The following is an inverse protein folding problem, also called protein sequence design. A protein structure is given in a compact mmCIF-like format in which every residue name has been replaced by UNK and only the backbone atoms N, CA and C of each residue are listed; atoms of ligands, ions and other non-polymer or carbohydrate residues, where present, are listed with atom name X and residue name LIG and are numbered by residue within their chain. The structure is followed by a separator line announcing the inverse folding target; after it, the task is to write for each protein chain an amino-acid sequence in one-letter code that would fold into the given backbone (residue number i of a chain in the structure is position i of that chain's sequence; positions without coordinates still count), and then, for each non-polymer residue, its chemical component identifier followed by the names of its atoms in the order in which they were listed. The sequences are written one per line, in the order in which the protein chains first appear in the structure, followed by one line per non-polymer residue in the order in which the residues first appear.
data_IF_505529703628
#
_entry.id   IF_505529703628
#
_cell.length_a   1.000
_cell.length_b   1.000
_cell.length_c   1.000
_cell.angle_alpha   90.00
_cell.angle_beta   90.00
_cell.angle_gamma   90.00
#
_symmetry.space_group_name_H-M   'P 1'
#
loop_
_entity.id
_entity.type
_entity.pdbx_description
1 polymer ?
#
# COMPACT_ATOMS: atom_id res chain seq x y z
N UNK A 1 -23.70 -25.76 7.66
CA UNK A 1 -23.46 -24.76 8.99
C UNK A 1 -22.56 -23.95 8.89
N UNK A 2 -22.48 -22.50 9.05
CA UNK A 2 -21.13 -21.24 9.02
C UNK A 2 -20.49 -21.73 10.12
N UNK A 3 -19.64 -22.10 10.64
CA UNK A 3 -18.77 -21.84 11.84
C UNK A 3 -18.76 -20.49 12.30
N UNK A 4 -18.78 -20.69 13.84
CA UNK A 4 -19.43 -19.59 14.90
C UNK A 4 -18.15 -18.60 15.28
N UNK A 5 -17.74 -18.81 14.15
CA UNK A 5 -16.27 -16.92 13.95
C UNK A 5 -16.52 -16.59 12.59
N UNK A 6 -17.36 -17.34 11.94
CA UNK A 6 -17.26 -17.19 10.47
C UNK A 6 -18.06 -15.60 10.24
N UNK A 7 -19.42 -15.83 10.85
CA UNK A 7 -20.49 -15.13 10.66
C UNK A 7 -19.54 -13.37 11.31
N UNK A 8 -19.12 -13.42 12.63
CA UNK A 8 -18.35 -12.20 12.56
C UNK A 8 -17.72 -11.33 11.62
N UNK A 9 -16.22 -12.05 11.48
CA UNK A 9 -15.48 -11.20 10.36
C UNK A 9 -16.06 -10.81 9.18
N UNK A 10 -17.09 -11.62 8.34
CA UNK A 10 -18.10 -11.13 7.39
C UNK A 10 -18.47 -10.27 7.60
N UNK A 11 -19.24 -9.72 8.65
CA UNK A 11 -19.74 -8.55 8.83
C UNK A 11 -18.63 -7.19 9.20
N UNK A 12 -17.93 -7.67 9.77
CA UNK A 12 -16.95 -6.83 9.90
C UNK A 12 -15.97 -6.31 8.84
N UNK A 13 -15.63 -7.43 7.90
CA UNK A 13 -15.43 -7.15 6.54
C UNK A 13 -16.15 -6.20 5.59
N UNK A 14 -17.55 -6.21 5.68
CA UNK A 14 -18.52 -5.84 5.09
C UNK A 14 -18.57 -4.06 5.81
N UNK A 15 -18.62 -3.89 6.84
CA UNK A 15 -18.62 -2.50 7.60
C UNK A 15 -17.39 -2.07 7.22
N UNK A 16 -16.02 -2.51 7.43
CA UNK A 16 -14.87 -2.20 7.07
C UNK A 16 -14.87 -1.75 5.27
N UNK A 17 -15.34 -2.35 4.35
CA UNK A 17 -15.13 -1.86 2.56
C UNK A 17 -16.45 -1.04 2.99
N UNK A 18 -17.39 -1.10 3.16
CA UNK A 18 -18.38 0.14 3.26
C UNK A 18 -17.95 1.74 4.00
N UNK A 19 -16.79 1.81 4.61
CA UNK A 19 -16.62 3.05 5.28
C UNK A 19 -17.21 2.66 6.95
N UNK A 20 -17.58 1.91 7.01
CA UNK A 20 -18.98 2.04 8.06
C UNK A 20 -18.18 1.54 9.51
N UNK A 21 -17.15 1.67 9.75
CA UNK A 21 -15.84 1.63 10.66
C UNK A 21 -15.36 2.67 12.12
N UNK A 22 -16.19 3.80 11.92
CA UNK A 22 -15.63 5.02 12.71
C UNK A 22 -15.07 5.31 13.80
N UNK A 23 -15.38 3.98 14.70
CA UNK A 23 -15.26 4.00 15.90
C UNK A 23 -13.93 2.97 16.44
N UNK A 24 -13.70 2.45 14.89
CA UNK A 24 -13.26 1.18 15.42
C UNK A 24 -11.37 1.17 14.66
N UNK A 25 -10.63 1.51 16.29
CA UNK A 25 -8.93 1.83 15.32
C UNK A 25 -7.89 0.77 15.47
N UNK A 26 -8.45 -0.39 15.93
CA UNK A 26 -7.77 -1.61 15.56
C UNK A 26 -8.90 -2.93 14.83
N UNK A 27 -8.20 -3.99 14.17
CA UNK A 27 -8.85 -5.11 13.79
C UNK A 27 -9.21 -5.69 14.71
N UNK A 28 -10.76 -6.43 15.50
CA UNK A 28 -11.05 -7.12 16.53
C UNK A 28 -10.25 -8.83 16.64
N UNK A 29 -9.83 -9.05 17.76
CA UNK A 29 -9.22 -10.37 17.59
C UNK A 29 -9.73 -11.34 16.78
N UNK A 30 -10.93 -11.20 17.11
CA UNK A 30 -11.66 -12.61 16.55
C UNK A 30 -11.13 -12.77 14.97
N UNK A 31 -11.20 -11.46 14.41
CA UNK A 31 -10.81 -11.08 12.84
C UNK A 31 -8.92 -11.35 12.06
N UNK A 32 -8.62 -11.97 13.60
CA UNK A 32 -6.95 -11.82 13.19
C UNK A 32 -6.60 -13.01 12.49
N UNK A 33 -7.28 -14.22 12.36
CA UNK A 33 -6.88 -15.43 11.30
C UNK A 33 -7.53 -14.91 9.69
N UNK A 34 -8.47 -14.34 9.77
CA UNK A 34 -8.93 -13.88 8.71
C UNK A 34 -7.89 -12.91 7.77
N UNK A 35 -7.48 -11.91 8.46
CA UNK A 35 -6.76 -10.85 8.04
C UNK A 35 -6.05 -11.06 7.92
N UNK A 36 -4.67 -12.23 8.46
CA UNK A 36 -3.70 -13.24 8.30
C UNK A 36 -4.17 -13.88 6.94
N UNK A 37 -5.14 -14.61 6.62
CA UNK A 37 -4.98 -15.26 5.84
C UNK A 37 -5.13 -14.64 4.60
N UNK A 38 -6.16 -13.42 4.54
CA UNK A 38 -6.33 -12.33 3.47
C UNK A 38 -5.08 -12.15 2.92
N UNK A 39 -4.30 -11.45 3.85
CA UNK A 39 -2.50 -10.52 3.56
C UNK A 39 -1.78 -11.82 3.39
N UNK A 40 -1.70 -13.29 3.25
CA UNK A 40 -0.69 -14.41 3.08
C UNK A 40 -1.00 -15.68 2.45
N UNK A 41 -2.44 -15.04 2.27
CA UNK A 41 -3.10 -16.60 1.38
C UNK A 41 -3.31 -16.64 -0.14
N UNK A 42 -2.81 -15.12 -0.74
CA UNK A 42 -2.79 -14.20 -2.08
C UNK A 42 -3.99 -14.11 -2.45
N UNK A 43 -4.85 -13.71 -1.46
CA UNK A 43 -6.43 -12.87 -1.71
C UNK A 43 -5.68 -11.65 -1.65
N UNK A 44 -4.88 -10.88 -1.18
CA UNK A 44 -4.21 -9.81 -1.05
C UNK A 44 -3.84 -9.34 -2.65
N UNK A 45 -3.12 -10.23 -2.95
CA UNK A 45 -2.27 -10.32 -4.15
C UNK A 45 -3.22 -10.03 -5.70
N UNK A 46 -4.31 -10.80 -5.78
CA UNK A 46 -5.11 -10.64 -6.53
C UNK A 46 -6.17 -10.20 -6.86
N UNK A 47 -6.54 -8.94 -5.32
CA UNK A 47 -7.07 -8.04 -5.22
C UNK A 47 -6.36 -6.31 -5.71
N UNK A 48 -4.92 -7.06 -5.79
CA UNK A 48 -4.13 -5.68 -6.50
C UNK A 48 -4.03 -5.86 -7.90
N UNK A 49 -3.67 -7.14 -8.36
CA UNK A 49 -3.69 -6.92 -9.57
C UNK A 49 -4.92 -6.93 -10.14
N UNK A 50 -5.93 -7.21 -9.94
CA UNK A 50 -7.50 -6.28 -10.09
C UNK A 50 -7.65 -4.97 -10.66
N UNK A 51 -6.97 -4.32 -9.10
CA UNK A 51 -6.90 -3.17 -9.33
C UNK A 51 -6.09 -2.77 -10.24
N UNK A 52 -4.39 -2.97 -10.36
CA UNK A 52 -3.75 -2.50 -11.75
C UNK A 52 -4.58 -2.47 -12.42
N UNK A 53 -5.54 -3.82 -12.88
CA UNK A 53 -5.46 -4.36 -14.84
C UNK A 53 -6.72 -3.34 -14.84
N UNK A 54 -7.25 -2.71 -13.51
CA UNK A 54 -8.82 -1.38 -13.94
C UNK A 54 -7.69 -0.45 -13.90
N UNK A 55 -6.58 0.13 -13.31
CA UNK A 55 -6.15 1.40 -13.75
C UNK A 55 -5.32 1.24 -15.32
N UNK A 56 -4.84 0.10 -15.23
CA UNK A 56 -3.65 -0.20 -16.76
C UNK A 56 -5.23 -0.06 -18.13
N UNK A 57 -6.66 -0.56 -17.41
CA UNK A 57 -7.54 -0.08 -18.68
C UNK A 57 -7.78 1.04 -18.79
N UNK A 58 -8.11 1.98 -17.39
CA UNK A 58 -8.36 3.66 -17.59
C UNK A 58 -7.26 3.93 -18.67
N UNK A 59 -5.81 3.99 -18.45
CA UNK A 59 -4.38 4.71 -19.06
C UNK A 59 -4.73 3.98 -20.40
N UNK A 60 -5.29 2.81 -20.89
CA UNK A 60 -4.83 2.81 -22.23
C UNK A 60 -6.42 3.32 -22.47
N UNK A 61 -7.10 4.32 -22.59
CA UNK A 61 -8.02 5.38 -22.68
C UNK A 61 -8.01 6.65 -22.52
N UNK A 62 -6.68 6.90 -22.11
CA UNK A 62 -5.91 8.44 -22.12
C UNK A 62 -4.98 8.21 -23.42
N UNK A 63 -5.21 9.54 -24.33
CA UNK A 63 -4.05 9.78 -25.26
C UNK A 63 -3.12 10.46 -24.38
N UNK A 64 -2.02 10.32 -23.94
CA UNK A 64 -0.86 10.74 -23.30
C UNK A 64 -0.75 12.36 -24.09
N UNK A 65 -0.86 13.71 -23.73
CA UNK A 65 -0.61 14.61 -24.09
C UNK A 65 0.96 14.75 -24.22
N UNK A 66 1.46 15.20 -26.04
CA UNK A 66 2.63 15.67 -25.93
C UNK A 66 3.59 16.81 -25.67
N UNK A 67 3.11 17.30 -24.27
CA UNK A 67 3.37 18.07 -24.05
C UNK A 67 4.44 18.02 -22.35
N UNK A 68 4.28 16.60 -22.40
CA UNK A 68 5.38 16.28 -21.34
C UNK A 68 4.17 16.41 -19.75
N UNK A 69 2.83 16.85 -19.57
CA UNK A 69 2.22 17.58 -18.47
C UNK A 69 1.56 16.43 -17.92
N UNK A 70 1.89 15.23 -18.59
CA UNK A 70 0.78 14.46 -18.02
C UNK A 70 1.24 13.77 -16.66
N UNK A 71 0.95 13.62 -15.71
CA UNK A 71 1.27 13.22 -14.16
C UNK A 71 0.39 12.20 -13.82
N UNK A 72 0.97 11.77 -12.92
CA UNK A 72 0.35 10.25 -12.40
C UNK A 72 1.06 10.76 -10.57
N UNK A 73 0.02 10.24 -9.79
CA UNK A 73 0.77 10.35 -8.47
C UNK A 73 0.45 8.61 -7.57
N UNK A 74 1.26 8.46 -6.57
CA UNK A 74 0.99 7.33 -5.82
C UNK A 74 2.27 7.81 -4.60
N UNK A 75 0.82 7.10 -3.81
CA UNK A 75 1.54 6.91 -2.42
C UNK A 75 2.25 6.06 -1.92
N UNK A 76 3.26 6.10 -0.84
CA UNK A 76 4.72 5.26 -0.69
C UNK A 76 4.09 3.89 0.13
N UNK A 77 3.33 4.42 1.73
CA UNK A 77 3.40 3.34 2.56
C UNK A 77 1.90 2.91 2.26
N UNK A 78 2.30 1.18 2.33
CA UNK A 78 1.25 0.10 1.83
C UNK A 78 0.37 0.15 -0.05
N UNK A 79 1.03 1.18 -0.33
CA UNK A 79 0.78 1.41 -1.91
C UNK A 79 2.17 0.87 -2.56
N UNK A 80 3.40 2.04 -3.09
CA UNK A 80 4.49 1.33 -3.44
C UNK A 80 5.54 0.32 -2.80
N UNK A 81 5.62 0.32 -1.56
CA UNK A 81 6.33 -0.45 -0.84
C UNK A 81 5.53 -0.93 0.63
N UNK A 82 5.65 -1.98 1.51
CA UNK A 82 4.60 -2.97 2.33
C UNK A 82 5.52 -3.05 3.51
N UNK A 83 3.98 -2.35 4.22
CA UNK A 83 4.50 -2.33 5.69
C UNK A 83 4.04 -3.63 6.54
N UNK A 84 3.48 -4.87 6.06
CA UNK A 84 3.46 -5.65 6.25
C UNK A 84 4.01 -6.49 7.66
N UNK A 85 5.58 -6.67 7.38
CA UNK A 85 6.39 -6.94 8.20
C UNK A 85 5.91 -6.28 9.53
N UNK A 86 5.91 -5.03 9.55
CA UNK A 86 5.32 -4.39 10.84
C UNK A 86 4.11 -4.80 11.81
N UNK A 87 3.07 -4.61 11.00
CA UNK A 87 2.05 -4.63 10.78
C UNK A 87 1.74 -6.62 11.31
N UNK A 88 2.42 -7.22 11.02
CA UNK A 88 2.56 -9.23 11.47
C UNK A 88 3.21 -8.96 12.86
N UNK A 89 4.18 -8.33 13.09
CA UNK A 89 4.16 -7.81 14.49
C UNK A 89 3.08 -6.72 16.02
N UNK A 90 2.76 -6.50 15.12
CA UNK A 90 1.38 -5.37 15.72
C UNK A 90 -0.03 -6.29 15.19
N UNK A 91 0.02 -8.01 15.43
CA UNK A 91 -1.03 -8.61 15.18
C UNK A 91 -2.10 -8.18 13.90
N UNK A 92 -1.79 -8.12 12.78
CA UNK A 92 -1.99 -7.38 11.48
C UNK A 92 -3.26 -6.59 11.70
N UNK A 93 -2.79 -5.44 12.81
CA UNK A 93 -3.46 -4.34 13.17
C UNK A 93 -4.60 -5.06 14.01
N UNK A 94 -4.62 -5.95 14.88
CA UNK A 94 -5.27 -5.95 16.21
C UNK A 94 -4.53 -5.42 17.46
N UNK A 95 -3.38 -4.88 17.02
CA UNK A 95 -2.87 -4.16 18.51
C UNK A 95 -2.60 -2.66 17.96
N UNK A 96 -2.94 -1.77 19.16
CA UNK A 96 -2.50 -0.64 18.00
C UNK A 96 -1.29 -0.22 17.56
N UNK A 97 -1.68 1.31 16.22
CA UNK A 97 -0.41 1.63 15.74
C UNK A 97 0.70 2.71 16.99
N UNK A 98 1.38 2.14 16.84
CA UNK A 98 2.43 2.54 17.77
C UNK A 98 3.88 3.58 16.65
N UNK A 99 3.77 4.73 16.47
CA UNK A 99 3.85 6.07 15.88
C UNK A 99 5.67 5.42 15.78
N UNK A 100 6.43 5.35 17.33
CA UNK A 100 7.71 5.42 17.60
C UNK A 100 8.12 4.36 16.86
N UNK A 101 7.29 3.05 17.16
CA UNK A 101 7.75 2.10 16.84
C UNK A 101 7.77 1.24 15.24
N UNK A 102 6.75 2.62 14.22
CA UNK A 102 6.91 2.59 13.17
C UNK A 102 7.71 3.87 12.45
N UNK A 103 7.97 4.31 12.89
CA UNK A 103 9.49 5.45 12.88
C UNK A 103 10.63 4.47 12.77
N UNK A 104 10.95 3.64 14.06
CA UNK A 104 11.65 2.74 14.20
C UNK A 104 12.22 1.27 12.69
N UNK A 105 11.07 1.28 12.55
CA UNK A 105 10.93 0.23 11.28
C UNK A 105 11.03 0.97 10.31
N UNK A 106 11.01 2.08 9.29
CA UNK A 106 11.08 2.33 8.29
C UNK A 106 12.56 3.17 8.15
N UNK A 107 12.92 3.42 8.96
CA UNK A 107 14.33 3.89 9.50
C UNK A 107 15.41 2.26 9.12
N UNK A 108 15.03 1.48 8.87
CA UNK A 108 15.52 -0.09 8.87
C UNK A 108 15.97 0.06 7.02
N UNK A 109 14.88 0.71 6.66
CA UNK A 109 15.22 0.86 4.94
C UNK A 109 14.63 -0.93 4.37
N UNK A 110 14.06 -1.28 5.01
CA UNK A 110 13.62 -2.96 4.57
C UNK A 110 11.99 -3.49 4.18
N UNK A 111 11.57 -2.16 3.54
CA UNK A 111 10.06 -2.25 3.11
C UNK A 111 10.09 -2.89 1.66
N UNK A 112 9.63 -3.71 1.47
CA UNK A 112 9.61 -4.65 0.22
C UNK A 112 8.72 -3.94 -1.03
N UNK A 113 9.09 -4.00 -1.97
CA UNK A 113 7.98 -3.28 -3.15
C UNK A 113 6.65 -4.49 -3.41
N UNK A 114 5.53 -3.45 -3.43
CA UNK A 114 3.76 -3.94 -3.85
C UNK A 114 4.49 -5.03 -5.16
N UNK A 115 4.57 -5.85 -5.42
CA UNK A 115 5.27 -6.28 -7.10
C UNK A 115 3.82 -5.38 -8.19
N UNK A 116 2.62 -5.74 -7.88
CA UNK A 116 1.91 -5.28 -8.64
C UNK A 116 2.11 -3.53 -9.21
N UNK A 117 1.86 -2.96 -8.23
CA UNK A 117 2.31 -1.58 -7.88
C UNK A 117 3.59 -1.13 -8.35
N UNK A 118 4.74 -1.82 -8.33
CA UNK A 118 6.00 -1.79 -9.50
C UNK A 118 5.43 -2.29 -10.70
N UNK A 119 5.12 -2.97 -10.82
CA UNK A 119 4.68 -3.57 -12.49
C UNK A 119 4.12 -2.22 -12.81
N UNK A 120 3.13 -1.37 -12.74
CA UNK A 120 2.30 -0.35 -13.02
C UNK A 120 3.06 1.03 -12.71
N UNK A 121 3.94 1.19 -11.85
CA UNK A 121 4.92 2.26 -11.94
C UNK A 121 5.85 2.22 -13.10
N UNK A 122 6.59 1.23 -13.53
CA UNK A 122 7.17 1.15 -14.65
C UNK A 122 6.50 1.11 -15.73
N UNK A 123 5.21 0.74 -16.03
CA UNK A 123 4.52 1.28 -17.26
C UNK A 123 4.00 2.38 -16.90
N UNK A 124 4.04 3.33 -16.34
CA UNK A 124 3.49 4.54 -16.54
C UNK A 124 4.64 5.41 -16.94
N UNK A 125 6.46 5.30 -16.21
CA UNK A 125 7.28 5.87 -16.87
C UNK A 125 7.23 5.55 -17.89
N UNK A 126 7.50 4.21 -18.58
CA UNK A 126 7.43 4.07 -19.97
C UNK A 126 6.44 4.65 -21.00
N UNK A 127 5.57 4.71 -20.56
CA UNK A 127 4.23 5.57 -21.48
C UNK A 127 4.53 7.08 -21.19
N UNK A 128 5.66 7.29 -20.62
CA UNK A 128 5.66 9.00 -20.65
C UNK A 128 5.31 9.69 -19.42
N UNK A 129 4.59 9.16 -18.55
CA UNK A 129 3.63 9.80 -17.41
C UNK A 129 4.90 10.59 -16.64
N UNK A 130 4.79 11.79 -16.22
CA UNK A 130 5.39 12.27 -14.82
C UNK A 130 4.83 11.50 -13.71
N UNK A 131 5.57 10.65 -12.81
CA UNK A 131 5.16 9.88 -11.48
C UNK A 131 5.85 10.83 -10.23
N UNK A 132 4.76 10.97 -9.48
CA UNK A 132 5.14 11.51 -8.24
C UNK A 132 4.87 10.61 -7.18
N UNK A 133 5.97 10.90 -5.81
CA UNK A 133 5.84 9.78 -5.12
C UNK A 133 4.88 10.21 -3.56
N UNK A 134 4.22 10.41 -2.76
CA UNK A 134 3.71 11.29 -2.13
C UNK A 134 3.61 10.51 -0.79
N UNK A 135 4.10 10.61 0.58
CA UNK A 135 3.92 9.76 1.90
C UNK A 135 4.02 10.96 2.86
N UNK A 136 3.47 10.66 4.12
CA UNK A 136 3.45 11.49 5.31
C UNK A 136 4.62 11.14 6.03
N UNK A 137 5.58 10.69 5.73
CA UNK A 137 7.01 10.42 6.09
C UNK A 137 7.90 11.55 6.14
N UNK A 138 8.26 11.81 7.72
CA UNK A 138 8.82 13.03 7.71
C UNK A 138 9.95 13.16 7.07
N UNK A 139 10.33 14.47 6.43
CA UNK A 139 11.93 14.58 5.31
C UNK A 139 12.72 14.80 6.49
N UNK A 140 13.08 14.95 7.74
CA UNK A 140 14.29 15.60 7.97
C UNK A 140 15.04 13.87 8.75
N UNK A 141 14.02 13.31 8.92
CA UNK A 141 14.51 11.63 9.60
C UNK A 141 14.48 10.79 8.44
N UNK A 142 13.71 10.27 7.73
CA UNK A 142 12.74 9.49 6.99
C UNK A 142 13.13 9.72 5.79
N UNK A 143 13.44 10.94 5.01
CA UNK A 143 13.77 11.29 3.71
C UNK A 143 15.06 10.26 2.76
N UNK A 144 16.08 10.49 3.61
CA UNK A 144 17.00 9.72 2.69
C UNK A 144 16.64 8.40 2.43
N UNK A 145 16.23 7.39 3.83
CA UNK A 145 16.07 6.43 3.84
C UNK A 145 14.80 5.58 2.70
N UNK A 146 13.71 6.59 3.01
CA UNK A 146 12.62 6.37 2.11
C UNK A 146 13.01 6.59 0.84
N UNK A 147 14.02 7.35 0.45
CA UNK A 147 14.57 7.56 -1.17
C UNK A 147 15.01 5.98 -1.50
N UNK A 148 16.11 5.79 -0.56
CA UNK A 148 16.86 4.41 -0.59
C UNK A 148 16.65 3.45 -0.94
N UNK A 149 15.43 3.34 -0.06
CA UNK A 149 14.87 1.70 0.01
C UNK A 149 13.14 1.99 -1.40
N UNK A 150 13.21 2.84 -1.58
CA UNK A 150 12.23 3.23 -2.99
C UNK A 150 13.26 2.46 -4.41
N UNK A 151 14.42 2.84 -3.96
CA UNK A 151 15.49 2.75 -5.25
C UNK A 151 16.05 1.13 -5.56
N UNK A 152 16.12 0.74 -3.98
CA UNK A 152 16.81 -0.45 -4.08
C UNK A 152 15.41 -1.39 -4.15
N UNK A 153 14.35 -0.92 -4.31
CA UNK A 153 13.02 -1.82 -4.65
C UNK A 153 12.75 -1.48 -6.27
N UNK A 154 12.94 -0.78 -7.17
CA UNK A 154 13.17 -0.66 -8.21
C UNK A 154 12.05 0.70 -8.36
N UNK A 155 11.98 1.26 -7.67
CA UNK A 155 11.01 2.59 -7.88
C UNK A 155 12.10 3.47 -8.42
N UNK A 156 12.47 3.43 -10.02
CA UNK A 156 13.43 4.66 -10.71
C UNK A 156 13.16 5.68 -11.29
N UNK A 157 13.03 6.60 -11.42
CA UNK A 157 12.58 7.45 -12.52
C UNK A 157 11.48 8.14 -12.02
N UNK A 158 10.91 8.05 -11.02
CA UNK A 158 9.65 9.06 -10.51
C UNK A 158 9.99 10.39 -10.85
N UNK A 159 9.32 11.31 -10.88
CA UNK A 159 9.70 13.12 -10.70
C UNK A 159 10.01 13.77 -9.97
N UNK A 160 9.28 13.05 -8.89
CA UNK A 160 9.80 13.67 -7.56
C UNK A 160 8.98 12.85 -6.50
N UNK A 161 10.34 12.63 -5.32
CA UNK A 161 9.26 12.28 -4.02
C UNK A 161 8.66 13.21 -2.86
N UNK A 162 7.82 13.65 -2.64
CA UNK A 162 7.10 14.44 -1.88
C UNK A 162 7.09 13.65 -0.41
N UNK A 163 7.75 14.10 0.79
CA UNK A 163 7.21 13.85 2.33
C UNK A 163 6.68 15.30 2.75
N UNK A 164 6.36 14.68 4.42
CA UNK A 164 5.60 15.90 4.77
C UNK A 164 6.73 16.61 5.56
#
# INVERSE_FOLDING_TARGET
MIPEGASYYLSWRLDVEANNVRAWRTVPSQCLRYVEAYMRGGQYDRDLDLIVDQVLSYINEIDPSNDGMDAWILDVDDTCISNLLYYREKRYGCDPFDPAGFKAWALKGGCQAIPAVLGLFNNLVQNGFKVFLITGRDQETLGQVTSDNLHDQGFIGYERLILK
#
